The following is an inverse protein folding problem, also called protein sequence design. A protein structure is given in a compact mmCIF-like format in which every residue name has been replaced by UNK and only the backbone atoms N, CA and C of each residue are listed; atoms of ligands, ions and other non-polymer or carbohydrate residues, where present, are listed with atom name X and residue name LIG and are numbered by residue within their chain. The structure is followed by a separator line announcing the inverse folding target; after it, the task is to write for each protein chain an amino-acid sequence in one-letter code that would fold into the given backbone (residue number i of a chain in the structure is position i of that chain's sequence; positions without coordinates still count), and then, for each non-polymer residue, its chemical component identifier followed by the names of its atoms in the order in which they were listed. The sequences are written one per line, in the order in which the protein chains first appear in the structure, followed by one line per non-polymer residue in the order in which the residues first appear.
data_IF_953231706561
#
_entry.id   IF_953231706561
#
_cell.length_a   1.000
_cell.length_b   1.000
_cell.length_c   1.000
_cell.angle_alpha   90.00
_cell.angle_beta   90.00
_cell.angle_gamma   90.00
#
_symmetry.space_group_name_H-M   'P 1'
#
loop_
_entity.id
_entity.type
_entity.pdbx_description
1 polymer ?
#
# COMPACT_ATOMS: atom_id res chain seq x y z
N UNK A 1 17.35 -14.26 -5.76
CA UNK A 1 15.87 -14.07 -6.11
C UNK A 1 14.83 -13.49 -4.94
N UNK A 2 15.05 -13.93 -3.61
CA UNK A 2 14.35 -13.24 -2.47
C UNK A 2 14.27 -11.63 -2.93
N UNK A 3 15.19 -10.96 -2.59
CA UNK A 3 15.62 -9.64 -2.99
C UNK A 3 14.66 -8.90 -3.90
N UNK A 4 15.03 -9.95 -5.23
CA UNK A 4 14.52 -9.04 -6.40
C UNK A 4 12.92 -9.15 -6.49
N UNK A 5 12.31 -10.24 -5.69
CA UNK A 5 11.11 -10.23 -5.28
C UNK A 5 10.61 -8.99 -4.37
N UNK A 6 11.19 -9.00 -3.57
CA UNK A 6 10.51 -8.43 -2.38
C UNK A 6 10.82 -6.40 -2.63
N UNK A 7 11.75 -5.99 -4.02
CA UNK A 7 12.38 -5.11 -4.16
C UNK A 7 11.24 -4.63 -5.71
N UNK A 8 10.87 -5.81 -6.10
CA UNK A 8 10.07 -5.39 -7.45
C UNK A 8 10.24 -5.99 -8.62
N UNK A 9 11.94 -6.15 -8.46
CA UNK A 9 12.09 -6.54 -9.77
C UNK A 9 11.69 -7.85 -10.63
N UNK A 10 10.43 -7.92 -11.18
CA UNK A 10 9.80 -8.73 -12.06
C UNK A 10 10.68 -9.17 -13.02
N UNK A 11 11.33 -8.44 -14.09
CA UNK A 11 11.62 -8.94 -15.03
C UNK A 11 13.34 -9.60 -14.55
N UNK A 12 13.80 -8.83 -13.84
CA UNK A 12 14.64 -9.69 -13.22
C UNK A 12 14.91 -11.03 -12.57
N UNK A 13 13.81 -11.06 -11.75
CA UNK A 13 13.24 -12.59 -11.10
C UNK A 13 12.61 -13.64 -12.23
N UNK A 14 12.19 -13.13 -13.33
CA UNK A 14 11.88 -13.82 -14.10
C UNK A 14 13.05 -14.45 -15.16
N UNK A 15 13.66 -13.87 -15.37
CA UNK A 15 15.03 -13.94 -16.00
C UNK A 15 15.77 -15.30 -15.45
N UNK A 16 16.20 -14.28 -14.13
CA UNK A 16 16.55 -15.64 -12.97
C UNK A 16 16.12 -16.48 -12.91
N UNK A 17 14.46 -16.61 -12.64
CA UNK A 17 14.15 -17.88 -12.37
C UNK A 17 14.36 -19.09 -13.63
N UNK A 18 14.42 -18.82 -15.31
CA UNK A 18 14.49 -19.44 -15.91
C UNK A 18 15.82 -19.55 -16.30
N UNK A 19 17.19 -18.73 -15.88
CA UNK A 19 18.80 -19.02 -16.31
C UNK A 19 18.74 -19.91 -15.09
N UNK A 20 18.54 -19.93 -14.07
CA UNK A 20 18.89 -20.48 -12.53
C UNK A 20 18.42 -21.99 -12.64
N UNK A 21 16.77 -22.15 -13.30
CA UNK A 21 15.79 -23.30 -13.14
C UNK A 21 15.28 -23.13 -12.16
N UNK A 22 15.30 -22.16 -10.58
CA UNK A 22 15.31 -21.80 -9.10
C UNK A 22 13.72 -21.12 -9.73
N UNK A 23 12.28 -21.70 -8.82
CA UNK A 23 10.92 -21.51 -8.81
C UNK A 23 11.54 -20.70 -8.00
N UNK A 24 10.29 -19.89 -8.31
CA UNK A 24 10.00 -18.53 -7.67
C UNK A 24 8.99 -19.01 -6.47
N UNK A 25 9.35 -18.19 -5.17
CA UNK A 25 8.80 -18.70 -4.29
C UNK A 25 6.79 -18.21 -4.18
N UNK A 26 6.63 -17.37 -4.70
CA UNK A 26 5.44 -16.45 -4.87
C UNK A 26 4.95 -16.23 -6.60
N UNK A 27 3.80 -16.06 -7.01
CA UNK A 27 3.78 -15.19 -8.01
C UNK A 27 3.96 -14.26 -8.68
N UNK A 28 4.94 -14.36 -10.02
CA UNK A 28 5.36 -12.95 -10.71
C UNK A 28 4.33 -11.97 -10.58
N UNK A 29 3.65 -12.02 -11.34
CA UNK A 29 2.66 -11.08 -11.46
C UNK A 29 1.92 -10.51 -10.03
N UNK A 30 2.04 -11.01 -9.06
CA UNK A 30 1.69 -10.20 -7.77
C UNK A 30 2.82 -9.28 -7.18
N UNK A 31 3.86 -9.69 -7.93
CA UNK A 31 4.87 -8.57 -7.78
C UNK A 31 4.65 -6.76 -8.00
N UNK A 32 4.27 -7.28 -9.54
CA UNK A 32 3.10 -6.24 -9.93
C UNK A 32 2.37 -5.18 -8.96
N UNK A 33 1.70 -5.64 -8.70
CA UNK A 33 0.64 -5.37 -8.16
C UNK A 33 1.04 -4.79 -7.28
N UNK A 34 1.66 -5.42 -5.93
CA UNK A 34 2.19 -5.11 -4.96
C UNK A 34 3.24 -4.09 -5.26
N UNK A 35 4.01 -3.81 -5.85
CA UNK A 35 4.21 -2.48 -7.12
C UNK A 35 3.43 -0.99 -7.53
N UNK A 36 2.42 -1.59 -7.73
CA UNK A 36 1.41 -0.40 -8.21
C UNK A 36 1.03 0.04 -6.75
N UNK A 37 0.86 -0.38 -6.10
CA UNK A 37 0.33 0.26 -4.72
C UNK A 37 1.10 0.73 -4.16
N UNK A 38 2.47 0.62 -3.51
CA UNK A 38 3.92 0.59 -3.42
C UNK A 38 4.00 2.25 -3.88
N UNK A 39 3.57 2.49 -5.37
CA UNK A 39 3.59 3.39 -6.09
C UNK A 39 2.85 4.59 -5.80
N UNK A 40 1.90 4.16 -5.22
CA UNK A 40 0.43 4.78 -5.48
C UNK A 40 0.75 5.86 -4.58
N UNK A 41 1.12 4.97 -2.65
CA UNK A 41 1.75 5.25 -1.42
C UNK A 41 2.78 5.99 -1.80
N UNK A 42 3.76 5.91 -2.54
CA UNK A 42 4.84 6.92 -2.43
C UNK A 42 4.02 8.02 -3.14
N UNK A 43 3.39 8.01 -4.15
CA UNK A 43 3.04 9.34 -4.88
C UNK A 43 2.04 10.16 -3.91
N UNK A 44 1.77 10.08 -2.85
CA UNK A 44 0.90 10.56 -2.43
C UNK A 44 -0.92 10.47 -2.39
N UNK A 45 -1.03 9.15 -3.57
CA UNK A 45 -2.04 9.24 -3.72
C UNK A 45 -2.99 7.67 -3.01
N UNK A 46 -3.13 8.36 -1.85
CA UNK A 46 -3.63 7.14 -0.93
C UNK A 46 -4.59 6.50 -1.26
N UNK A 47 -5.51 7.01 -1.84
CA UNK A 47 -7.24 6.42 -1.65
C UNK A 47 -7.14 5.42 -3.09
N UNK A 48 -6.09 6.15 -3.87
CA UNK A 48 -5.82 4.44 -5.25
C UNK A 48 -5.42 3.64 -4.72
N UNK A 49 -4.09 3.87 -3.71
CA UNK A 49 -3.91 3.06 -3.06
C UNK A 49 -4.83 1.81 -2.40
N UNK A 50 -5.60 2.12 -1.68
CA UNK A 50 -6.90 1.58 -0.52
C UNK A 50 -7.78 0.91 -1.56
N UNK A 51 -7.91 1.54 -2.80
CA UNK A 51 -8.35 0.66 -3.90
C UNK A 51 -8.07 -0.39 -4.19
N UNK A 52 -6.73 -0.04 -4.61
CA UNK A 52 -6.25 -1.21 -5.13
C UNK A 52 -5.59 -2.45 -4.16
N UNK A 53 -5.57 -1.81 -2.94
CA UNK A 53 -5.06 -3.15 -1.77
C UNK A 53 -6.40 -3.65 -1.50
N UNK A 54 -7.51 -3.23 -1.73
CA UNK A 54 -8.90 -4.05 -1.29
C UNK A 54 -9.43 -4.91 -2.96
N UNK A 55 -8.75 -4.48 -3.93
CA UNK A 55 -9.31 -5.24 -5.11
C UNK A 55 -7.53 -6.47 -5.13
N UNK A 56 -6.86 -6.23 -4.13
CA UNK A 56 -5.98 -7.59 -4.59
C UNK A 56 -6.46 -8.12 -3.27
N UNK A 57 -6.72 -8.04 -2.11
CA UNK A 57 -7.58 -8.89 -0.67
C UNK A 57 -8.60 -7.54 -0.37
N UNK A 58 -9.44 -7.72 -0.05
CA UNK A 58 -10.87 -7.47 0.29
C UNK A 58 -10.83 -7.34 2.03
N UNK A 59 -9.99 -8.46 2.72
CA UNK A 59 -10.19 -8.49 3.65
C UNK A 59 -9.04 -7.84 4.86
N UNK A 60 -7.92 -7.35 3.89
CA UNK A 60 -6.55 -7.19 4.67
C UNK A 60 -6.97 -6.11 5.56
N UNK A 61 -7.69 -5.01 5.05
CA UNK A 61 -7.73 -3.34 5.61
C UNK A 61 -8.86 -4.02 6.98
N UNK A 62 -9.53 -5.06 6.71
CA UNK A 62 -10.64 -5.03 8.21
C UNK A 62 -10.10 -6.04 8.68
N UNK A 63 -8.96 -7.18 8.59
CA UNK A 63 -8.05 -8.16 9.23
C UNK A 63 -6.69 -7.43 9.98
N UNK A 64 -6.48 -6.10 9.70
CA UNK A 64 -5.53 -5.60 9.93
C UNK A 64 -5.90 -3.68 9.87
N UNK A 65 -6.17 -3.30 11.43
CA UNK A 65 -6.73 -2.04 11.76
C UNK A 65 -5.98 -1.23 12.40
N UNK A 66 -4.76 -1.93 11.82
CA UNK A 66 -3.36 -0.82 12.32
C UNK A 66 -2.71 -0.39 10.91
N UNK A 67 -2.81 -1.29 10.26
CA UNK A 67 -2.29 -0.84 8.29
C UNK A 67 -3.60 -0.10 8.09
N UNK A 68 -4.86 -0.24 8.30
CA UNK A 68 -5.82 0.63 7.93
C UNK A 68 -5.58 2.33 8.32
N UNK A 69 -5.52 2.31 10.02
CA UNK A 69 -5.03 3.43 10.31
C UNK A 69 -4.07 4.27 9.63
N UNK A 70 -2.95 3.38 9.59
CA UNK A 70 -1.73 4.01 8.79
C UNK A 70 -2.27 4.56 7.36
N UNK A 71 -2.98 4.06 6.88
CA UNK A 71 -3.04 4.44 5.67
C UNK A 71 -4.60 5.87 5.84
N UNK A 72 -4.98 5.65 6.75
CA UNK A 72 -5.62 7.33 6.75
C UNK A 72 -5.03 8.50 6.92
N UNK A 73 -3.71 7.53 8.08
CA UNK A 73 -2.88 8.81 8.99
C UNK A 73 -2.13 9.18 7.61
N UNK A 74 -2.14 8.52 6.81
CA UNK A 74 -1.04 9.11 5.38
C UNK A 74 -1.76 10.12 4.78
N UNK A 75 -3.38 9.60 4.41
CA UNK A 75 -4.17 10.69 3.88
C UNK A 75 -4.61 11.77 4.39
N UNK A 76 -4.36 12.15 5.86
CA UNK A 76 -4.60 13.27 6.46
C UNK A 76 -3.09 14.05 6.25
N UNK A 77 -1.86 13.55 5.88
CA UNK A 77 -0.61 14.12 5.72
C UNK A 77 -0.56 14.77 4.96
N UNK A 78 -1.16 14.09 3.58
CA UNK A 78 -1.39 14.31 2.43
C UNK A 78 -2.35 15.49 2.10
N UNK A 79 -3.62 16.03 2.58
CA UNK A 79 -4.70 16.97 2.49
C UNK A 79 -3.18 18.24 3.33
N UNK A 80 -2.69 17.83 4.37
CA UNK A 80 -2.18 19.14 5.22
C UNK A 80 -0.85 19.58 4.07
N UNK A 81 -0.20 18.57 3.47
CA UNK A 81 1.25 18.88 2.46
C UNK A 81 0.44 19.76 1.14
N UNK A 82 -0.93 19.34 0.73
CA UNK A 82 -1.67 20.05 -0.31
C UNK A 82 -2.41 21.11 0.74
N UNK A 83 -2.34 21.79 1.48
CA UNK A 83 -2.68 23.45 2.31
C UNK A 83 -4.11 23.21 2.10
N UNK A 84 -4.67 22.19 2.25
CA UNK A 84 -6.27 21.70 2.80
C UNK A 84 -6.63 21.40 3.74
N UNK A 85 -6.06 22.59 4.59
CA UNK A 85 -6.12 22.23 6.00
C UNK A 85 -7.92 22.09 6.53
N UNK A 86 -8.67 22.90 5.88
CA UNK A 86 -10.00 22.28 6.23
C UNK A 86 -10.39 21.06 6.58
N UNK A 87 -10.47 20.37 5.14
CA UNK A 87 -10.23 19.08 5.28
C UNK A 87 -9.53 18.14 5.92
N UNK A 88 -8.32 18.51 6.13
CA UNK A 88 -7.81 17.82 6.82
C UNK A 88 -8.39 17.93 8.34
N UNK A 89 -8.77 18.84 8.82
CA UNK A 89 -9.25 19.02 10.39
C UNK A 89 -10.74 18.29 10.50
N UNK A 90 -11.19 18.80 9.00
CA UNK A 90 -12.96 17.77 9.31
C UNK A 90 -12.24 16.26 9.14
N UNK A 91 -11.30 15.57 8.10
CA UNK A 91 -11.06 14.26 8.16
C UNK A 91 -10.31 14.05 9.79
N UNK A 92 -9.59 14.62 10.51
CA UNK A 92 -8.65 14.11 11.53
C UNK A 92 -10.08 13.81 12.83
N UNK A 93 -10.85 14.71 12.67
CA UNK A 93 -12.15 15.00 13.29
C UNK A 93 -13.24 13.48 13.37
N UNK A 94 -13.69 12.80 12.16
CA UNK A 94 -14.51 12.16 11.99
C UNK A 94 -13.62 10.88 11.44
N UNK A 95 -12.62 10.93 11.11
CA UNK A 95 -11.76 9.19 10.28
C UNK A 95 -10.78 9.04 11.69
N UNK A 96 -9.96 9.68 12.20
CA UNK A 96 -8.81 9.74 12.89
C UNK A 96 -9.33 9.65 14.58
N UNK A 97 -9.96 10.45 14.94
CA UNK A 97 -10.37 10.47 16.11
C UNK A 97 -11.45 9.48 16.80
N UNK A 98 -11.75 9.08 16.56
CA UNK A 98 -12.51 7.36 16.90
C UNK A 98 -11.76 6.36 16.68
N UNK A 99 -10.63 6.49 15.85
CA UNK A 99 -9.57 5.20 16.22
C UNK A 99 -8.09 5.16 16.32
N UNK A 100 -7.96 6.47 16.84
CA UNK A 100 -6.77 6.67 17.69
C UNK A 100 -6.78 6.13 18.83
N UNK A 101 -8.17 6.12 20.01
CA UNK A 101 -8.69 5.44 20.90
C UNK A 101 -7.97 3.60 21.24
N UNK A 102 -8.28 3.07 19.54
CA UNK A 102 -8.20 1.86 19.83
C UNK A 102 -6.45 1.36 19.21
N UNK A 103 -5.91 2.09 19.04
CA UNK A 103 -4.07 1.98 18.28
C UNK A 103 -3.02 1.80 19.51
#
# INVERSE_FOLDING_TARGET
MNYLIIEGYKDAAEKFSQESGAKPPVNLESIQDRMIVRTAIQRGNIEEAIERVNDLNPEILDTNPKLFFHLQQQRLIEYIREGRIVEALEFAQEELAPRGEEN
#
